data_IF_778753586857
#
_entry.id   IF_778753586857
#
_cell.length_a   1.000
_cell.length_b   1.000
_cell.length_c   1.000
_cell.angle_alpha   90.00
_cell.angle_beta   90.00
_cell.angle_gamma   90.00
#
_symmetry.space_group_name_H-M   'P 1'
#
loop_
_entity.id
_entity.type
_entity.pdbx_description
1 polymer ?
#
# COMPACT_ATOMS: atom_id res chain seq x y z
N UNK A 1 -62.69 -6.32 20.39
CA UNK A 1 -61.39 -5.92 20.61
C UNK A 1 -60.30 -7.51 19.16
N UNK A 2 -60.11 -6.25 18.54
CA UNK A 2 -59.08 -6.81 17.86
C UNK A 2 -58.19 -5.45 17.15
N UNK A 3 -57.22 -5.11 17.65
CA UNK A 3 -56.08 -4.39 17.11
C UNK A 3 -54.68 -4.60 17.71
N UNK A 4 -54.30 -5.54 17.52
CA UNK A 4 -53.02 -6.32 18.25
C UNK A 4 -52.59 -6.56 16.94
N UNK A 5 -51.81 -6.22 15.86
CA UNK A 5 -50.97 -6.84 15.04
C UNK A 5 -50.15 -6.02 13.75
N UNK A 6 -50.42 -4.72 13.40
CA UNK A 6 -49.66 -3.78 13.09
C UNK A 6 -48.48 -2.94 13.22
N UNK A 7 -48.12 -2.99 14.51
CA UNK A 7 -46.97 -2.29 15.19
C UNK A 7 -45.57 -3.11 14.79
N UNK A 8 -45.84 -4.64 14.92
CA UNK A 8 -44.22 -5.30 14.96
C UNK A 8 -43.84 -5.56 14.00
N UNK A 9 -44.54 -5.00 12.69
CA UNK A 9 -43.66 -5.64 11.52
C UNK A 9 -42.58 -4.49 11.17
N UNK A 10 -43.23 -2.83 11.42
CA UNK A 10 -42.52 -1.78 10.93
C UNK A 10 -41.33 -1.68 11.80
N UNK A 11 -41.11 -2.02 13.12
CA UNK A 11 -39.85 -1.76 13.52
C UNK A 11 -38.46 -2.86 13.34
N UNK A 12 -39.26 -3.95 12.77
CA UNK A 12 -37.89 -5.25 12.30
C UNK A 12 -37.36 -4.39 10.76
N UNK A 13 -38.41 -3.63 9.82
CA UNK A 13 -37.70 -3.16 9.06
C UNK A 13 -36.72 -1.66 8.90
N UNK A 14 -36.97 -1.14 10.15
CA UNK A 14 -36.06 -0.14 10.29
C UNK A 14 -34.81 -0.96 10.83
N UNK A 15 -34.75 -1.22 11.74
CA UNK A 15 -33.64 -2.36 12.42
C UNK A 15 -32.46 -2.62 11.69
N UNK A 16 -33.28 -3.41 10.05
CA UNK A 16 -31.74 -3.92 9.27
C UNK A 16 -32.05 -2.49 8.13
N UNK A 17 -32.34 -1.65 8.06
CA UNK A 17 -31.91 -0.58 7.34
C UNK A 17 -30.86 0.24 7.97
N UNK A 18 -30.85 0.35 9.09
CA UNK A 18 -29.87 0.92 10.25
C UNK A 18 -28.30 0.12 10.55
N UNK A 19 -28.57 -0.99 10.31
CA UNK A 19 -27.11 -1.87 10.64
C UNK A 19 -26.41 -1.90 9.25
N UNK A 20 -27.32 -1.50 7.78
CA UNK A 20 -26.97 -2.02 6.78
C UNK A 20 -25.82 -0.56 6.47
N UNK A 21 -26.39 0.84 6.64
CA UNK A 21 -25.86 1.98 6.71
C UNK A 21 -24.68 2.38 7.44
N UNK A 22 -24.62 1.76 8.82
CA UNK A 22 -23.36 1.81 9.65
C UNK A 22 -22.48 0.48 9.15
N UNK A 23 -22.90 -0.58 8.69
CA UNK A 23 -21.85 -1.16 7.73
C UNK A 23 -20.93 -0.68 6.77
N UNK A 24 -22.06 -0.27 5.98
CA UNK A 24 -21.42 0.57 4.75
C UNK A 24 -20.74 1.56 4.95
N UNK A 25 -20.79 2.84 5.89
CA UNK A 25 -19.70 3.58 6.39
C UNK A 25 -18.35 2.69 7.28
N UNK A 26 -18.40 1.97 7.64
CA UNK A 26 -17.65 0.81 8.66
C UNK A 26 -16.37 0.74 7.42
N UNK A 27 -17.22 0.07 5.86
CA UNK A 27 -16.18 -0.30 4.95
C UNK A 27 -15.57 0.88 4.27
N UNK A 28 -16.34 1.90 4.37
CA UNK A 28 -15.85 2.89 3.29
C UNK A 28 -14.52 3.36 4.18
N UNK A 29 -14.63 3.73 5.77
CA UNK A 29 -14.05 3.88 6.13
C UNK A 29 -12.34 3.14 6.57
N UNK A 30 -12.89 1.74 6.36
CA UNK A 30 -11.36 0.71 6.21
C UNK A 30 -11.03 0.93 5.03
N UNK A 31 -12.04 0.92 3.81
CA UNK A 31 -10.61 1.44 2.09
C UNK A 31 -10.05 2.52 2.74
N UNK A 32 -10.63 3.82 3.12
CA UNK A 32 -9.56 5.45 3.14
C UNK A 32 -8.39 4.61 4.36
N UNK A 33 -8.55 3.59 4.97
CA UNK A 33 -7.51 3.32 6.16
C UNK A 33 -6.24 2.58 5.25
N UNK A 34 -6.96 1.54 4.52
CA UNK A 34 -6.04 0.60 3.87
C UNK A 34 -5.42 1.53 2.90
N UNK A 35 -5.94 2.23 2.15
CA UNK A 35 -5.35 3.31 1.23
C UNK A 35 -3.76 4.11 1.72
N UNK A 36 -4.29 4.62 3.28
CA UNK A 36 -3.55 5.08 3.96
C UNK A 36 -2.11 4.80 3.87
N UNK A 37 -2.73 3.32 4.51
CA UNK A 37 -1.95 2.08 4.79
C UNK A 37 -0.64 1.53 3.46
N UNK A 38 -1.36 1.78 2.56
CA UNK A 38 -0.60 1.25 1.26
C UNK A 38 0.36 2.71 0.99
N UNK A 39 -0.21 3.95 1.20
CA UNK A 39 1.01 5.14 1.03
C UNK A 39 1.95 5.08 1.99
N UNK A 40 1.61 4.19 2.80
CA UNK A 40 3.01 4.37 3.76
C UNK A 40 3.65 3.16 3.67
N UNK A 41 3.12 1.96 3.52
CA UNK A 41 3.20 0.82 3.32
C UNK A 41 4.38 0.87 1.52
N UNK A 42 4.03 1.44 0.15
CA UNK A 42 4.72 1.31 -0.88
C UNK A 42 5.16 2.65 -1.28
N UNK A 43 4.91 3.84 -0.78
CA UNK A 43 5.17 4.71 -1.05
C UNK A 43 6.22 5.37 -0.17
N UNK A 44 6.55 5.06 1.27
CA UNK A 44 6.98 5.65 2.53
C UNK A 44 6.43 6.59 2.83
N UNK A 45 5.57 6.98 2.51
CA UNK A 45 4.65 8.31 3.05
C UNK A 45 4.16 8.12 4.66
N UNK A 46 5.32 7.67 5.46
CA UNK A 46 5.26 7.84 7.11
C UNK A 46 4.84 9.02 7.46
N UNK A 47 4.18 10.44 6.72
CA UNK A 47 3.84 11.74 7.72
C UNK A 47 1.98 11.35 7.90
N UNK A 48 1.41 10.19 7.23
CA UNK A 48 0.34 10.07 7.44
C UNK A 48 -0.21 9.17 8.14
N UNK A 49 1.09 8.91 9.53
CA UNK A 49 0.66 7.59 10.24
C UNK A 49 -0.26 8.32 11.23
N UNK A 50 0.09 9.61 11.55
CA UNK A 50 -1.26 9.91 12.78
C UNK A 50 -2.58 9.71 12.32
N UNK A 51 -2.49 10.09 10.85
CA UNK A 51 -3.81 10.00 10.50
C UNK A 51 -4.38 8.55 10.47
N UNK A 52 -3.42 7.70 10.05
CA UNK A 52 -4.00 6.02 9.60
C UNK A 52 -4.02 5.61 11.38
N UNK A 53 -3.82 6.22 12.25
CA UNK A 53 -3.83 5.62 13.93
C UNK A 53 -5.25 6.34 13.83
N UNK A 54 -5.51 7.67 14.07
CA UNK A 54 -6.80 8.13 14.49
C UNK A 54 -7.58 7.82 13.94
N UNK A 55 -8.06 7.28 12.17
CA UNK A 55 -9.01 6.60 11.66
C UNK A 55 -8.66 5.47 11.76
N UNK A 56 -8.08 4.52 12.81
CA UNK A 56 -8.46 3.02 13.14
C UNK A 56 -9.06 3.00 14.35
N UNK A 57 -8.67 4.10 15.36
CA UNK A 57 -9.29 4.50 16.69
C UNK A 57 -11.23 4.84 16.16
N UNK A 58 -11.30 5.63 15.40
CA UNK A 58 -13.10 5.97 15.06
C UNK A 58 -13.16 4.47 14.56
N UNK A 59 -12.44 3.42 13.58
CA UNK A 59 -12.88 2.36 12.92
C UNK A 59 -13.29 1.16 14.29
N UNK A 60 -12.47 1.15 14.81
CA UNK A 60 -13.19 -0.08 16.48
C UNK A 60 -14.08 0.85 16.86
N UNK A 61 -14.48 1.85 17.24
CA UNK A 61 -15.51 2.56 18.02
C UNK A 61 -16.89 2.20 16.52
N UNK A 62 -17.22 2.08 15.99
CA UNK A 62 -18.00 2.24 14.68
C UNK A 62 -18.23 0.54 14.59
N UNK A 63 -17.29 -0.51 14.79
CA UNK A 63 -17.06 -1.83 14.94
C UNK A 63 -17.96 -2.07 15.98
N UNK A 64 -17.95 -1.24 17.52
CA UNK A 64 -18.13 -1.82 18.60
C UNK A 64 -20.07 -1.42 18.23
N UNK A 65 -20.63 -0.61 17.58
CA UNK A 65 -21.89 -0.24 17.55
C UNK A 65 -22.71 -1.30 16.51
N UNK A 66 -21.72 -1.21 15.60
CA UNK A 66 -22.25 -2.80 14.71
C UNK A 66 -23.73 -3.54 15.21
N UNK A 67 -24.26 -4.05 14.23
CA UNK A 67 -25.31 -5.17 15.38
C UNK A 67 -25.29 -5.94 14.58
N UNK A 68 -23.97 -6.87 15.47
CA UNK A 68 -23.92 -8.37 14.95
C UNK A 68 -22.83 -9.03 16.12
N UNK A 69 -22.75 -10.43 16.28
CA UNK A 69 -22.29 -11.02 17.06
C UNK A 69 -21.08 -10.48 17.99
N UNK A 70 -20.52 -10.50 18.93
CA UNK A 70 -19.32 -10.45 19.75
C UNK A 70 -18.11 -11.16 19.28
N UNK A 71 -17.98 -12.23 18.65
CA UNK A 71 -17.00 -13.13 17.94
C UNK A 71 -16.77 -12.60 16.44
N UNK A 72 -18.03 -12.05 16.09
CA UNK A 72 -17.89 -11.43 14.43
C UNK A 72 -17.22 -10.01 15.00
N UNK A 73 -17.08 -8.83 15.67
CA UNK A 73 -16.95 -8.03 16.07
C UNK A 73 -15.33 -8.07 16.82
N UNK A 74 -14.90 -9.16 17.19
CA UNK A 74 -13.63 -9.80 17.59
C UNK A 74 -12.73 -9.67 16.62
N UNK A 75 -13.23 -10.89 15.75
CA UNK A 75 -12.36 -11.29 14.75
C UNK A 75 -12.06 -10.27 14.01
N UNK A 76 -12.68 -9.19 13.72
CA UNK A 76 -12.14 -7.82 12.58
C UNK A 76 -11.64 -7.37 13.23
N UNK A 77 -11.92 -6.96 14.64
CA UNK A 77 -10.66 -6.33 15.55
C UNK A 77 -9.80 -6.63 15.23
N UNK A 78 -9.52 -8.11 15.70
CA UNK A 78 -8.13 -8.93 15.69
C UNK A 78 -7.45 -8.86 14.24
N UNK A 79 -7.98 -8.82 12.97
CA UNK A 79 -7.35 -8.63 11.96
C UNK A 79 -6.96 -7.02 11.48
N UNK A 80 -7.69 -6.43 11.91
CA UNK A 80 -7.26 -4.91 12.21
C UNK A 80 -5.99 -4.72 12.64
N UNK A 81 -5.86 -5.18 14.08
CA UNK A 81 -4.54 -5.01 14.88
C UNK A 81 -3.92 -5.12 14.24
N UNK A 82 -3.77 -6.60 13.93
CA UNK A 82 -2.75 -7.49 12.93
C UNK A 82 -2.25 -6.30 12.17
N UNK A 83 -3.14 -6.22 11.02
CA UNK A 83 -2.95 -5.29 9.85
C UNK A 83 -2.01 -3.84 10.46
N UNK A 84 -2.62 -3.28 11.57
CA UNK A 84 -2.19 -2.16 12.03
C UNK A 84 -0.44 -2.20 13.00
N UNK A 85 -0.65 -3.31 13.51
CA UNK A 85 0.66 -3.77 13.92
C UNK A 85 1.81 -3.66 12.90
N UNK A 86 1.60 -4.27 11.75
CA UNK A 86 2.47 -4.07 10.67
C UNK A 86 3.09 -3.31 10.00
N UNK A 87 2.03 -1.74 10.05
CA UNK A 87 2.27 -0.42 9.45
C UNK A 87 2.59 0.02 10.66
N UNK A 88 2.61 -0.27 11.79
CA UNK A 88 3.38 0.52 12.87
C UNK A 88 4.87 0.23 12.82
N UNK A 89 5.18 -0.61 12.71
CA UNK A 89 6.54 -1.79 12.61
C UNK A 89 7.29 -0.90 11.32
N UNK A 90 6.57 -1.05 10.50
CA UNK A 90 7.15 -0.43 9.35
C UNK A 90 7.25 1.37 9.45
N UNK A 91 6.40 2.04 9.44
CA UNK A 91 6.25 3.28 10.04
C UNK A 91 7.46 3.40 10.73
N UNK A 92 7.60 2.82 12.20
CA UNK A 92 9.51 3.04 13.11
C UNK A 92 10.54 2.90 12.35
N UNK A 93 10.03 2.25 11.04
CA UNK A 93 11.48 1.74 10.27
C UNK A 93 11.99 2.61 9.21
N UNK A 94 11.18 2.78 8.91
CA UNK A 94 11.13 4.16 7.84
C UNK A 94 11.45 5.48 8.68
N UNK A 95 10.66 5.83 8.92
CA UNK A 95 11.08 7.00 10.27
C UNK A 95 12.01 6.87 10.90
N UNK A 96 12.68 5.98 11.46
CA UNK A 96 14.18 6.13 12.35
C UNK A 96 15.34 5.72 11.75
N UNK A 97 14.88 4.79 10.60
CA UNK A 97 16.42 4.22 9.69
C UNK A 97 16.46 4.89 8.02
N UNK A 98 15.22 5.51 7.58
CA UNK A 98 15.21 5.64 6.79
C UNK A 98 14.21 6.84 6.16
N UNK A 99 14.85 8.42 6.99
CA UNK A 99 13.80 9.44 6.71
C UNK A 99 13.64 9.93 5.42
N UNK A 100 14.28 9.34 4.38
CA UNK A 100 14.57 10.09 3.11
C UNK A 100 13.53 9.73 1.99
N UNK A 101 13.04 8.43 2.53
CA UNK A 101 12.53 7.36 1.58
C UNK A 101 11.24 8.21 0.88
N UNK A 102 10.13 9.28 1.61
CA UNK A 102 9.44 9.88 1.39
C UNK A 102 9.80 10.90 0.23
N UNK A 103 11.28 11.30 0.47
CA UNK A 103 11.62 12.21 -0.59
C UNK A 103 12.15 11.86 -1.97
N UNK A 104 12.87 10.65 -1.81
CA UNK A 104 13.26 10.12 -2.61
C UNK A 104 12.26 8.96 -3.46
N UNK A 105 10.88 9.20 -2.92
CA UNK A 105 9.84 8.57 -3.73
C UNK A 105 9.45 9.79 -4.53
N UNK A 106 9.16 11.12 -3.80
CA UNK A 106 8.54 12.38 -4.33
C UNK A 106 9.80 12.58 -5.81
N UNK A 107 10.73 12.48 -5.54
CA UNK A 107 12.07 12.58 -6.80
C UNK A 107 11.97 12.13 -7.70
N UNK A 108 11.77 10.79 -7.36
CA UNK A 108 11.22 9.25 -8.88
C UNK A 108 10.23 9.54 -9.24
N UNK A 109 9.29 10.20 -8.77
CA UNK A 109 7.83 10.57 -9.40
C UNK A 109 8.50 11.59 -10.23
N UNK A 110 8.51 12.88 -9.88
CA UNK A 110 8.83 13.89 -10.56
C UNK A 110 9.88 13.83 -11.57
N UNK A 111 10.75 13.03 -11.39
CA UNK A 111 11.91 12.78 -12.45
C UNK A 111 11.54 11.86 -13.61
N UNK A 112 10.25 10.48 -13.26
CA UNK A 112 10.06 9.65 -14.60
C UNK A 112 9.27 10.02 -15.66
N UNK A 113 8.54 11.28 -15.88
CA UNK A 113 8.31 11.52 -16.97
C UNK A 113 9.33 12.01 -17.80
N UNK A 114 10.36 12.91 -17.40
CA UNK A 114 11.87 13.35 -18.01
C UNK A 114 12.20 12.03 -18.35
N UNK A 115 12.56 11.10 -17.28
CA UNK A 115 13.65 10.09 -17.82
C UNK A 115 12.75 9.33 -19.13
N UNK A 116 11.22 8.83 -18.66
CA UNK A 116 10.52 8.37 -19.68
C UNK A 116 11.40 9.02 -21.25
N UNK A 117 11.00 10.19 -21.16
CA UNK A 117 10.55 11.48 -22.31
C UNK A 117 12.29 10.69 -23.28
N UNK A 118 13.48 10.93 -21.82
CA UNK A 118 15.02 9.99 -22.71
C UNK A 118 15.12 9.09 -23.06
N UNK A 119 14.50 8.44 -22.28
CA UNK A 119 14.34 6.84 -22.89
C UNK A 119 14.09 6.51 -24.27
N UNK A 120 12.60 7.09 -24.18
CA UNK A 120 12.09 7.15 -25.30
C UNK A 120 13.01 8.11 -26.72
N UNK A 121 13.86 8.99 -26.50
CA UNK A 121 14.26 9.50 -27.52
C UNK A 121 15.76 9.24 -27.66
N UNK A 122 16.29 7.94 -27.23
CA UNK A 122 17.49 6.80 -27.69
C UNK A 122 17.04 6.21 -29.09
N UNK A 123 16.14 5.99 -29.05
CA UNK A 123 15.14 4.79 -29.87
C UNK A 123 16.06 3.33 -29.60
N UNK A 124 16.53 3.41 -28.36
CA UNK A 124 17.36 2.04 -28.53
C UNK A 124 16.21 0.91 -27.89
N UNK A 125 15.92 -0.02 -28.44
CA UNK A 125 15.21 -1.48 -28.01
C UNK A 125 15.56 -1.45 -26.38
N UNK A 126 17.03 -2.53 -26.91
CA UNK A 126 17.35 -2.77 -25.63
C UNK A 126 17.82 -1.94 -24.32
N UNK A 127 17.24 -0.68 -24.40
CA UNK A 127 17.18 0.10 -22.68
C UNK A 127 15.90 0.08 -22.52
N UNK A 128 14.83 0.16 -23.41
CA UNK A 128 13.57 0.16 -23.43
C UNK A 128 12.99 -1.20 -22.51
N UNK A 129 13.94 -2.56 -22.98
CA UNK A 129 13.63 -3.48 -22.40
C UNK A 129 14.15 -4.03 -20.48
N UNK A 130 15.27 -3.26 -21.07
CA UNK A 130 16.06 -3.22 -19.70
C UNK A 130 14.62 -2.45 -18.20
N UNK A 131 14.80 -1.06 -19.24
CA UNK A 131 13.76 -0.21 -18.28
C UNK A 131 12.37 -1.19 -17.89
N UNK A 132 11.54 -1.67 -18.69
CA UNK A 132 10.52 -2.55 -18.90
C UNK A 132 10.75 -3.28 -17.52
N UNK A 133 11.85 -4.56 -17.72
CA UNK A 133 11.82 -5.85 -17.11
C UNK A 133 12.32 -5.22 -15.50
N UNK A 134 13.05 -4.18 -15.53
CA UNK A 134 13.15 -3.59 -14.08
C UNK A 134 11.97 -3.30 -13.34
N UNK A 135 10.74 -2.29 -14.27
CA UNK A 135 9.55 -1.45 -13.52
C UNK A 135 8.76 -2.71 -13.44
N UNK A 136 8.83 -3.44 -14.19
CA UNK A 136 8.21 -4.71 -13.76
C UNK A 136 8.00 -5.85 -12.55
N UNK A 137 9.67 -5.89 -11.97
CA UNK A 137 10.00 -6.30 -10.93
C UNK A 137 9.40 -5.63 -9.67
N UNK A 138 9.81 -4.01 -9.83
CA UNK A 138 9.64 -3.25 -9.22
C UNK A 138 8.21 -2.92 -8.61
N UNK A 139 7.17 -3.83 -9.50
CA UNK A 139 5.76 -3.67 -8.74
C UNK A 139 5.49 -5.07 -8.88
N UNK A 140 5.84 -6.10 -9.12
CA UNK A 140 5.77 -7.24 -8.65
C UNK A 140 6.11 -7.67 -7.31
N UNK A 141 7.64 -6.80 -7.07
CA UNK A 141 7.87 -6.48 -5.33
C UNK A 141 6.94 -5.51 -4.13
N UNK A 142 6.76 -4.74 -4.66
CA UNK A 142 5.44 -4.09 -4.09
C UNK A 142 4.04 -4.65 -3.83
N UNK A 143 3.89 -5.64 -4.50
CA UNK A 143 2.49 -6.55 -4.66
C UNK A 143 3.24 -7.80 -3.58
N UNK A 144 4.45 -8.25 -3.41
CA UNK A 144 4.47 -10.01 -2.87
C UNK A 144 6.07 -9.86 -2.60
N UNK A 145 6.28 -9.21 -1.46
CA UNK A 145 7.92 -8.75 -1.02
C UNK A 145 8.66 -10.06 -0.81
N UNK A 146 9.77 -9.99 -1.53
CA UNK A 146 10.82 -10.92 -1.28
C UNK A 146 11.82 -10.65 -1.62
N UNK A 147 13.49 -11.74 -1.09
CA UNK A 147 13.93 -11.75 -1.41
C UNK A 147 14.84 -11.49 -2.55
N UNK A 148 14.14 -12.93 -3.51
CA UNK A 148 14.41 -13.21 -5.00
C UNK A 148 14.00 -12.15 -5.31
N UNK A 149 13.13 -11.56 -5.58
CA UNK A 149 12.67 -10.16 -6.03
C UNK A 149 13.48 -9.05 -6.20
N UNK A 150 13.87 -8.86 -4.57
CA UNK A 150 15.14 -7.62 -4.41
C UNK A 150 15.92 -7.81 -4.70
N UNK A 151 16.40 -9.10 -5.21
CA UNK A 151 17.65 -10.00 -6.20
C UNK A 151 17.43 -9.29 -7.19
N UNK A 152 16.61 -9.82 -7.93
CA UNK A 152 16.40 -9.69 -9.35
C UNK A 152 15.58 -8.42 -9.40
N UNK A 153 15.70 -7.33 -9.09
CA UNK A 153 15.14 -6.08 -8.80
C UNK A 153 16.83 -5.39 -9.03
N UNK A 154 17.39 -5.60 -8.13
CA UNK A 154 19.30 -5.08 -8.51
C UNK A 154 19.89 -5.83 -9.69
N UNK A 155 19.69 -6.71 -10.39
CA UNK A 155 20.51 -7.34 -11.10
C UNK A 155 19.73 -6.59 -12.48
N UNK A 156 18.28 -6.04 -12.52
CA UNK A 156 17.69 -5.23 -13.56
C UNK A 156 17.88 -3.88 -13.60
N UNK A 157 18.48 -3.56 -12.48
CA UNK A 157 18.35 -2.22 -12.34
C UNK A 157 20.43 -2.18 -13.07
N UNK A 158 21.11 -3.46 -12.48
CA UNK A 158 22.29 -2.90 -13.51
C UNK A 158 22.58 -3.39 -14.51
N UNK A 159 21.68 -4.04 -15.36
CA UNK A 159 21.25 -4.14 -16.77
C UNK A 159 20.64 -3.07 -17.40
N UNK A 160 19.98 -2.28 -17.04
CA UNK A 160 19.02 -0.75 -17.01
C UNK A 160 20.86 0.29 -17.57
N UNK A 161 21.98 0.42 -16.00
CA UNK A 161 22.50 1.15 -16.18
C UNK A 161 23.94 0.83 -17.31
N UNK A 162 24.36 -0.62 -17.17
CA UNK A 162 25.15 -1.18 -18.09
C UNK A 162 25.12 -0.62 -19.70
N UNK A 163 23.68 -0.38 -19.69
CA UNK A 163 22.98 -0.31 -21.58
C UNK A 163 22.81 0.68 -21.43
N UNK A 164 22.75 1.93 -20.58
CA UNK A 164 23.08 3.10 -20.42
C UNK A 164 24.31 3.82 -20.57
N UNK A 165 25.60 2.99 -20.06
CA UNK A 165 26.55 3.22 -20.37
C UNK A 165 27.20 3.05 -21.77
N UNK A 166 27.08 1.82 -22.30
CA UNK A 166 26.97 1.28 -23.38
C UNK A 166 26.94 1.85 -24.42
N UNK A 167 25.63 3.31 -24.19
CA UNK A 167 25.41 4.13 -25.09
C UNK A 167 26.02 5.06 -25.68
N UNK A 168 27.05 5.60 -24.78
CA UNK A 168 28.28 6.56 -24.74
C UNK A 168 27.65 7.69 -25.03
N UNK A 169 26.33 8.09 -24.81
CA UNK A 169 25.63 9.26 -24.78
C UNK A 169 26.18 10.92 -24.59
N UNK A 170 25.80 11.92 -24.91
CA UNK A 170 26.79 13.31 -24.34
C UNK A 170 26.14 13.15 -23.19
N UNK A 171 27.19 14.17 -22.27
CA UNK A 171 27.03 14.25 -20.46
C UNK A 171 25.49 14.72 -20.22
N UNK A 172 24.98 15.77 -21.66
CA UNK A 172 23.53 16.45 -21.12
C UNK A 172 22.43 15.73 -21.26
N UNK A 173 22.26 14.26 -22.19
CA UNK A 173 21.49 13.24 -21.81
C UNK A 173 21.99 11.93 -20.79
N UNK A 174 23.18 11.61 -20.16
CA UNK A 174 23.31 10.76 -19.76
C UNK A 174 23.45 10.96 -18.17
N UNK A 175 23.52 12.01 -17.79
CA UNK A 175 23.97 12.61 -16.73
C UNK A 175 22.30 12.43 -15.79
N UNK A 176 21.11 13.15 -16.36
CA UNK A 176 19.94 13.03 -15.77
C UNK A 176 19.39 12.03 -15.75
N UNK A 177 19.66 11.10 -16.68
CA UNK A 177 19.60 10.09 -16.47
C UNK A 177 19.85 8.63 -15.67
N UNK A 178 21.20 9.26 -15.54
CA UNK A 178 22.01 8.61 -13.97
C UNK A 178 21.92 8.76 -13.00
N UNK A 179 21.31 10.12 -12.68
CA UNK A 179 20.79 10.85 -11.04
C UNK A 179 19.45 10.58 -11.46
N UNK A 180 18.73 10.35 -12.91
CA UNK A 180 17.12 9.83 -12.04
C UNK A 180 17.25 8.17 -11.39
N UNK A 181 18.33 7.41 -12.03
CA UNK A 181 18.42 6.08 -11.72
C UNK A 181 18.55 6.00 -10.34
N UNK A 182 19.79 6.71 -9.68
CA UNK A 182 20.24 6.68 -8.23
C UNK A 182 19.24 7.10 -7.80
N UNK A 183 18.68 8.29 -7.28
CA UNK A 183 17.02 8.19 -6.80
C UNK A 183 15.75 7.50 -6.82
N UNK A 184 16.21 6.43 -8.08
CA UNK A 184 15.22 5.20 -8.00
C UNK A 184 15.76 4.41 -7.34
N UNK A 185 16.76 3.96 -7.37
CA UNK A 185 17.35 3.20 -6.66
C UNK A 185 17.57 3.41 -5.17
N UNK A 186 17.63 4.51 -4.58
CA UNK A 186 17.83 5.01 -2.84
C UNK A 186 16.67 4.43 -2.55
N UNK A 187 15.35 5.10 -3.43
CA UNK A 187 14.22 4.67 -2.77
C UNK A 187 13.73 2.78 -2.76
N UNK A 188 13.90 1.98 -3.53
CA UNK A 188 14.07 1.31 -3.59
C UNK A 188 14.20 0.61 -2.29
N UNK A 189 16.00 0.59 -2.48
CA UNK A 189 16.95 0.27 -1.17
C UNK A 189 16.62 0.72 0.23
N UNK A 190 15.80 1.40 0.74
CA UNK A 190 15.45 1.90 2.02
C UNK A 190 14.06 1.56 2.32
N UNK A 191 13.14 1.41 0.79
CA UNK A 191 11.88 0.56 0.68
C UNK A 191 12.20 -0.97 1.18
N UNK A 192 13.15 -2.07 0.52
CA UNK A 192 13.71 -3.20 0.90
C UNK A 192 14.46 -3.14 2.00
N UNK A 193 15.25 -2.93 2.96
CA UNK A 193 15.47 -2.24 4.08
C UNK A 193 14.62 -2.50 5.18
N UNK A 194 13.45 -1.16 5.05
CA UNK A 194 12.80 -1.39 5.67
C UNK A 194 11.64 -2.85 5.84
N UNK A 195 11.53 -3.50 4.61
CA UNK A 195 10.65 -4.83 4.64
C UNK A 195 11.31 -5.62 5.22
N UNK A 196 12.79 -5.88 5.01
CA UNK A 196 13.53 -6.69 5.47
C UNK A 196 13.21 -6.57 6.76
N UNK A 197 13.59 -5.60 7.62
CA UNK A 197 13.50 -5.34 8.85
C UNK A 197 12.30 -5.77 9.42
N UNK A 198 10.91 -6.07 9.28
CA UNK A 198 9.71 -6.34 9.60
C UNK A 198 9.78 -7.97 9.08
N UNK A 199 10.74 -8.06 8.15
CA UNK A 199 10.21 -9.32 7.54
C UNK A 199 9.36 -9.64 6.56
N UNK A 200 9.91 -9.97 5.00
CA UNK A 200 9.12 -9.88 4.37
C UNK A 200 8.00 -10.79 4.43
N UNK A 201 7.81 -11.79 5.06
CA UNK A 201 6.69 -12.78 4.91
C UNK A 201 5.51 -12.30 5.98
N UNK A 202 6.03 -11.24 6.80
CA UNK A 202 4.77 -10.30 7.46
C UNK A 202 4.42 -8.96 6.50
N UNK A 203 4.89 -8.22 5.47
CA UNK A 203 4.35 -7.40 4.81
C UNK A 203 3.36 -7.99 3.78
N UNK A 204 3.90 -9.18 3.09
CA UNK A 204 3.03 -9.93 2.55
C UNK A 204 2.05 -10.06 3.16
N UNK A 205 1.32 -10.24 4.61
CA UNK A 205 0.26 -10.61 4.83
C UNK A 205 -0.46 -9.78 5.11
N UNK A 206 -0.26 -8.15 5.28
CA UNK A 206 -1.22 -7.05 4.82
C UNK A 206 -2.25 -7.35 3.38
N UNK A 207 -1.87 -7.75 2.57
CA UNK A 207 -2.71 -7.72 1.46
C UNK A 207 -4.05 -9.03 2.06
N UNK A 208 -3.51 -10.08 2.45
CA UNK A 208 -4.73 -11.22 3.13
C UNK A 208 -5.40 -10.42 4.07
N UNK A 209 -4.85 -9.84 5.29
CA UNK A 209 -5.44 -9.52 6.58
C UNK A 209 -6.34 -8.01 5.71
N UNK A 210 -6.45 -7.71 4.94
CA UNK A 210 -7.06 -6.29 4.23
C UNK A 210 -8.03 -7.08 3.32
N UNK A 211 -8.39 -8.01 2.84
CA UNK A 211 -9.23 -8.47 2.68
C UNK A 211 -10.25 -9.58 3.50
N UNK A 212 -9.31 -10.04 4.70
CA UNK A 212 -10.11 -10.69 5.59
C UNK A 212 -11.06 -9.18 6.19
N UNK A 213 -10.72 -8.38 6.68
CA UNK A 213 -11.67 -7.57 6.95
C UNK A 213 -12.66 -6.57 6.35
N UNK A 214 -12.12 -6.65 5.08
CA UNK A 214 -13.19 -6.20 3.93
C UNK A 214 -14.24 -7.24 3.41
N UNK A 215 -13.67 -8.85 3.87
CA UNK A 215 -14.73 -9.32 3.41
C UNK A 215 -15.79 -9.60 4.55
N UNK A 216 -15.40 -9.67 5.71
CA UNK A 216 -16.20 -9.64 6.94
C UNK A 216 -17.04 -8.30 6.91
N UNK A 217 -16.49 -7.47 6.88
CA UNK A 217 -17.40 -6.13 6.69
C UNK A 217 -18.79 -5.84 5.94
N UNK A 218 -18.24 -6.77 4.46
CA UNK A 218 -19.16 -7.19 3.21
C UNK A 218 -20.46 -7.78 3.73
N UNK A 219 -20.08 -9.34 4.47
CA UNK A 219 -20.88 -10.28 4.58
C UNK A 219 -21.62 -9.80 5.91
N UNK A 220 -21.87 -8.17 6.15
CA UNK A 220 -22.97 -7.87 7.14
C UNK A 220 -23.98 -7.26 6.66
N UNK A 221 -23.74 -6.73 4.86
CA UNK A 221 -24.54 -6.02 4.40
C UNK A 221 -25.44 -6.77 3.78
N UNK A 222 -25.48 -8.01 3.54
CA UNK A 222 -25.77 -9.36 2.56
C UNK A 222 -26.25 -10.29 3.62
#
# INVERSE_FOLDING_TARGET
MKFVFFVFLSLFFQVSLFGVEESQQAIQKYRAISSIGNSITKRGQYLEYDTFKSSLTNLHADINNLDIDKDSKNKIKENINSYSTIIAALYKKMNSNHPQINQHYQESLDGLIGFNKLIHSTGYAPLLDAWDKLTKTKHKYLKKPSKKLAKKFQTHFQEVKLVLEDLCLDEELEDPMMAYLFIYQQYFNELDASYKSVEYTNVRKLKHLSYQVKSQLTLIIN
#
